data_IF_713754161963
#
_entry.id   IF_713754161963
#
_cell.length_a   1.000
_cell.length_b   1.000
_cell.length_c   1.000
_cell.angle_alpha   90.00
_cell.angle_beta   90.00
_cell.angle_gamma   90.00
#
_symmetry.space_group_name_H-M   'P 1'
#
loop_
_entity.id
_entity.type
_entity.pdbx_description
1 polymer ?
#
# COMPACT_ATOMS: atom_id res chain seq x y z
N UNK A 1 -4.30 26.80 6.83
CA UNK A 1 -4.76 25.06 7.21
C UNK A 1 -4.93 24.85 5.36
N UNK A 2 -4.01 23.73 4.40
CA UNK A 2 -4.37 23.28 3.29
C UNK A 2 -5.24 21.92 3.15
N UNK A 3 -5.78 21.70 2.70
CA UNK A 3 -7.02 20.68 2.27
C UNK A 3 -6.73 19.87 1.06
N UNK A 4 -6.18 18.87 0.74
CA UNK A 4 -6.14 17.74 -0.81
C UNK A 4 -7.50 17.34 -0.65
N UNK A 5 -8.14 17.74 -1.73
CA UNK A 5 -9.53 17.39 -1.81
C UNK A 5 -9.06 15.69 -2.28
N UNK A 6 -10.62 14.94 -1.96
CA UNK A 6 -10.83 13.72 -2.46
C UNK A 6 -11.01 13.51 -3.79
N UNK A 7 -10.72 13.74 -5.37
CA UNK A 7 -10.88 14.32 -6.71
C UNK A 7 -11.20 12.98 -7.11
N UNK A 8 -11.10 11.58 -6.07
CA UNK A 8 -11.26 10.05 -6.98
C UNK A 8 -12.77 9.65 -6.13
N UNK A 9 -13.44 10.11 -5.68
CA UNK A 9 -14.69 9.68 -5.29
C UNK A 9 -15.97 9.97 -6.49
N UNK A 10 -16.57 8.77 -6.19
CA UNK A 10 -17.91 8.93 -7.54
C UNK A 10 -17.44 8.33 -8.89
N UNK A 11 -16.14 7.85 -8.80
CA UNK A 11 -15.65 7.22 -10.10
C UNK A 11 -14.46 6.07 -9.38
N UNK A 12 -14.04 6.03 -7.78
CA UNK A 12 -13.15 5.57 -7.93
C UNK A 12 -13.69 4.31 -6.80
N UNK A 13 -14.60 5.05 -5.63
CA UNK A 13 -15.10 5.03 -4.15
C UNK A 13 -16.80 5.71 -4.90
N UNK A 14 -17.71 5.37 -3.49
CA UNK A 14 -18.64 6.52 -3.42
C UNK A 14 -18.19 7.26 -2.45
N UNK A 15 -19.13 8.83 -3.47
CA UNK A 15 -18.74 9.94 -2.44
C UNK A 15 -20.01 10.27 -1.19
N UNK A 16 -20.94 9.35 -1.30
CA UNK A 16 -21.53 9.52 -0.42
C UNK A 16 -21.19 8.53 0.49
N UNK A 17 -21.20 9.25 2.02
CA UNK A 17 -20.68 8.90 3.09
C UNK A 17 -21.60 7.86 3.48
N UNK A 18 -22.93 7.50 3.92
CA UNK A 18 -23.31 6.32 4.21
C UNK A 18 -23.68 5.37 3.72
N UNK A 19 -22.87 5.24 2.29
CA UNK A 19 -22.93 3.83 1.52
C UNK A 19 -21.38 3.66 1.65
N UNK A 20 -20.26 4.80 1.33
CA UNK A 20 -19.40 4.40 1.75
C UNK A 20 -18.95 3.57 3.08
N UNK A 21 -19.76 3.98 4.13
CA UNK A 21 -19.38 3.47 5.35
C UNK A 21 -19.87 2.18 5.60
N UNK A 22 -21.11 2.17 5.00
CA UNK A 22 -21.64 0.72 4.82
C UNK A 22 -20.73 -0.22 4.43
N UNK A 23 -20.35 -0.22 2.87
CA UNK A 23 -19.59 -0.84 2.05
C UNK A 23 -18.31 -0.78 2.91
N UNK A 24 -17.71 -0.12 3.50
CA UNK A 24 -16.01 -0.99 3.79
C UNK A 24 -16.81 -1.31 5.28
N UNK A 25 -17.58 -1.53 5.96
CA UNK A 25 -18.24 -1.83 7.21
C UNK A 25 -18.52 -3.19 7.08
N UNK A 26 -19.79 -3.59 5.92
CA UNK A 26 -19.75 -4.89 5.56
C UNK A 26 -18.60 -5.69 5.05
N UNK A 27 -17.70 -4.86 4.39
CA UNK A 27 -16.24 -5.77 3.93
C UNK A 27 -15.59 -6.13 5.31
N UNK A 28 -15.34 -5.18 6.17
CA UNK A 28 -14.36 -5.77 7.61
C UNK A 28 -14.99 -6.64 8.50
N UNK A 29 -16.30 -6.62 8.26
CA UNK A 29 -17.10 -7.82 9.15
C UNK A 29 -16.99 -8.85 8.59
N UNK A 30 -16.64 -9.06 7.48
CA UNK A 30 -16.81 -10.29 6.60
C UNK A 30 -15.19 -10.95 6.33
N UNK A 31 -14.31 -10.00 6.70
CA UNK A 31 -12.41 -10.17 6.20
C UNK A 31 -12.32 -10.63 8.40
N UNK A 32 -11.57 -11.55 8.23
CA UNK A 32 -10.84 -12.16 9.02
C UNK A 32 -9.62 -11.51 10.29
N UNK A 33 -9.47 -11.71 11.06
CA UNK A 33 -8.46 -10.95 11.66
C UNK A 33 -7.11 -12.62 12.21
N UNK A 34 -6.35 -12.43 11.36
CA UNK A 34 -5.61 -13.84 11.56
C UNK A 34 -4.28 -13.45 11.63
N UNK A 35 -3.04 -12.04 11.45
CA UNK A 35 -2.06 -11.70 11.73
C UNK A 35 -1.80 -10.55 11.86
N UNK A 36 -2.07 -9.79 13.36
CA UNK A 36 -2.23 -8.58 13.78
C UNK A 36 -1.55 -8.81 15.32
N UNK A 37 -1.49 -7.52 16.05
CA UNK A 37 -1.93 -6.07 15.38
C UNK A 37 -0.74 -5.76 14.59
N UNK A 38 -1.44 -5.31 13.54
CA UNK A 38 -0.53 -5.15 12.71
C UNK A 38 0.23 -3.81 12.37
N UNK A 39 1.64 -4.08 12.52
CA UNK A 39 2.81 -2.81 12.01
C UNK A 39 3.02 -1.98 10.89
N UNK A 40 2.95 -3.20 9.59
CA UNK A 40 2.70 -2.78 8.48
C UNK A 40 1.40 -3.80 7.80
N UNK A 41 0.74 -2.79 6.97
CA UNK A 41 -0.01 -3.45 5.70
C UNK A 41 0.60 -3.43 4.48
N UNK A 42 0.47 -4.24 3.53
CA UNK A 42 0.48 -4.14 2.07
C UNK A 42 -0.94 -4.42 1.55
N UNK A 43 -2.28 -3.30 0.44
CA UNK A 43 -3.37 -3.37 0.23
C UNK A 43 -3.37 -2.83 -1.39
N UNK A 44 -4.13 -3.21 -1.77
CA UNK A 44 -4.40 -2.62 -3.01
C UNK A 44 -4.99 -1.39 -3.40
N UNK A 45 -5.04 -1.08 -4.41
CA UNK A 45 -5.47 0.56 -4.97
C UNK A 45 -6.25 0.10 -5.79
N UNK A 46 -6.79 -0.40 -6.34
CA UNK A 46 -7.59 -0.29 -7.71
C UNK A 46 -9.32 0.09 -7.36
N UNK A 47 -10.02 0.78 -8.20
CA UNK A 47 -11.92 1.00 -7.68
C UNK A 47 -12.20 0.16 -6.57
N UNK A 48 -12.88 0.39 -5.59
CA UNK A 48 -13.89 -0.43 -4.63
C UNK A 48 -14.08 -1.33 -5.16
N UNK A 49 -14.62 -1.35 -5.82
CA UNK A 49 -15.83 -2.35 -6.55
C UNK A 49 -14.93 -3.64 -6.85
N UNK A 50 -13.92 -3.57 -7.12
CA UNK A 50 -12.91 -4.53 -7.75
C UNK A 50 -12.25 -5.48 -6.33
N UNK A 51 -11.67 -3.92 -5.72
CA UNK A 51 -10.42 -4.39 -4.42
C UNK A 51 -10.96 -4.21 -3.46
N UNK A 52 -12.02 -3.70 -2.89
CA UNK A 52 -12.54 -3.26 -1.59
C UNK A 52 -12.70 -4.17 -0.78
N UNK A 53 -13.09 -5.65 -1.24
CA UNK A 53 -13.09 -6.23 -0.26
C UNK A 53 -12.06 -7.36 0.12
N UNK A 54 -11.18 -6.99 -0.60
CA UNK A 54 -9.54 -7.70 -0.70
C UNK A 54 -8.54 -6.78 0.43
N UNK A 55 -8.74 -5.97 0.48
CA UNK A 55 -8.54 -4.36 0.88
C UNK A 55 -9.07 -4.53 2.53
N UNK A 56 -9.99 -4.90 2.79
CA UNK A 56 -10.57 -5.34 4.26
C UNK A 56 -10.07 -5.86 5.07
N UNK A 57 -9.37 -7.13 4.61
CA UNK A 57 -8.30 -8.40 5.23
C UNK A 57 -7.32 -7.77 5.13
N UNK A 58 -6.41 -6.60 4.88
CA UNK A 58 -5.37 -6.55 5.81
C UNK A 58 -5.80 -5.01 6.31
N UNK A 59 -6.39 -4.57 6.76
CA UNK A 59 -6.86 -3.35 7.50
C UNK A 59 -7.66 -3.93 9.03
N UNK A 60 -8.61 -5.16 8.32
CA UNK A 60 -8.76 -5.87 9.34
C UNK A 60 -7.79 -6.32 10.60
N UNK A 61 -6.43 -6.54 9.97
CA UNK A 61 -5.42 -6.61 11.03
C UNK A 61 -4.91 -5.50 12.15
N UNK A 62 -5.26 -4.44 11.65
CA UNK A 62 -4.74 -3.18 12.75
C UNK A 62 -5.77 -3.02 13.83
N UNK A 63 -5.21 -3.19 14.62
CA UNK A 63 -5.61 -2.74 16.18
C UNK A 63 -5.43 -0.94 16.08
N UNK A 64 -6.74 -0.02 16.25
CA UNK A 64 -6.93 0.95 16.15
C UNK A 64 -6.91 1.74 17.67
N UNK A 65 -6.65 0.96 18.58
CA UNK A 65 -6.39 1.11 20.09
C UNK A 65 -5.14 1.33 20.11
N UNK A 66 -4.13 0.89 19.23
CA UNK A 66 -2.57 0.74 19.97
C UNK A 66 -2.17 1.97 18.94
N UNK A 67 -2.61 2.46 17.65
CA UNK A 67 -2.09 3.49 16.66
C UNK A 67 -2.52 4.68 16.88
N UNK A 68 -1.63 5.57 16.54
CA UNK A 68 -1.67 6.86 16.48
C UNK A 68 -1.22 7.75 15.34
N UNK A 69 -0.42 7.06 14.31
CA UNK A 69 0.27 7.42 12.78
C UNK A 69 0.07 6.31 12.16
N UNK A 70 -0.25 6.62 10.85
CA UNK A 70 -0.27 5.42 9.52
C UNK A 70 0.71 6.80 8.73
N UNK A 71 1.52 5.80 8.14
CA UNK A 71 2.48 6.48 6.79
C UNK A 71 2.12 5.64 5.45
N UNK A 72 1.31 6.28 4.96
CA UNK A 72 0.61 5.33 3.65
C UNK A 72 1.88 5.90 2.44
N UNK A 73 2.34 4.64 2.17
CA UNK A 73 3.16 4.84 0.91
C UNK A 73 2.53 4.41 -0.40
N UNK A 74 2.70 5.17 -1.55
CA UNK A 74 1.89 5.15 -2.60
C UNK A 74 3.05 5.17 -3.77
N UNK A 75 2.85 4.55 -4.99
CA UNK A 75 3.68 4.38 -6.03
C UNK A 75 3.49 5.86 -6.98
N UNK A 76 3.30 6.79 -8.06
CA UNK A 76 3.51 7.76 -8.43
C UNK A 76 3.34 6.69 -9.76
N UNK A 77 1.97 6.97 -10.44
CA UNK A 77 1.51 6.81 -12.38
C UNK A 77 1.37 7.96 -12.48
N UNK A 78 1.25 9.03 -12.17
CA UNK A 78 1.68 10.35 -13.13
C UNK A 78 2.65 11.45 -13.61
N UNK A 79 3.00 11.42 -12.40
CA UNK A 79 4.59 12.02 -12.45
C UNK A 79 5.89 11.20 -12.40
N UNK A 80 6.55 11.28 -13.36
CA UNK A 80 7.85 11.45 -13.24
C UNK A 80 8.61 11.45 -11.60
N UNK A 81 9.32 10.54 -10.58
CA UNK A 81 10.45 11.05 -9.47
C UNK A 81 11.18 9.75 -9.39
N UNK A 82 12.12 9.88 -9.05
CA UNK A 82 13.17 8.84 -8.61
C UNK A 82 13.53 9.42 -7.07
N UNK A 83 12.73 9.82 -6.32
CA UNK A 83 12.99 10.21 -4.97
C UNK A 83 11.91 9.44 -4.37
N UNK A 84 11.22 9.97 -3.03
CA UNK A 84 10.04 10.49 -2.34
C UNK A 84 9.90 11.27 -2.01
N UNK A 85 8.27 11.74 -2.37
CA UNK A 85 7.70 13.22 -2.25
C UNK A 85 6.74 13.19 -0.89
N UNK A 86 6.65 14.70 -0.76
CA UNK A 86 5.35 14.32 0.42
C UNK A 86 4.98 15.78 0.50
N UNK A 87 3.22 15.63 0.53
CA UNK A 87 2.52 16.58 0.31
C UNK A 87 2.68 17.54 1.10
N UNK A 88 2.64 18.88 0.92
CA UNK A 88 2.29 20.16 1.49
C UNK A 88 0.90 20.52 2.03
N UNK A 89 -0.09 19.52 1.87
CA UNK A 89 -1.13 20.07 2.45
C UNK A 89 -1.19 19.22 3.88
N UNK A 90 -2.03 20.29 4.85
CA UNK A 90 -2.41 19.83 5.92
C UNK A 90 -3.61 18.67 6.44
N UNK A 91 -4.34 18.52 5.52
CA UNK A 91 -5.66 17.94 5.73
C UNK A 91 -6.08 16.98 4.13
N UNK A 92 -6.59 15.86 4.47
CA UNK A 92 -6.82 15.24 3.39
C UNK A 92 -8.61 14.71 3.51
N UNK A 93 -9.17 15.29 2.73
CA UNK A 93 -10.64 15.11 2.77
C UNK A 93 -11.18 13.23 2.21
N UNK A 94 -11.49 13.12 2.91
CA UNK A 94 -12.42 11.39 2.65
C UNK A 94 -14.04 11.98 2.67
N UNK A 95 -14.66 10.89 2.08
CA UNK A 95 -16.12 11.01 2.94
C UNK A 95 -16.77 11.09 4.01
N UNK A 96 -16.02 10.23 4.88
CA UNK A 96 -15.93 9.79 6.27
C UNK A 96 -15.99 10.88 7.09
N UNK A 97 -14.74 11.51 7.29
CA UNK A 97 -13.85 12.68 7.90
C UNK A 97 -12.68 13.00 7.48
N UNK A 98 -12.28 14.32 7.59
CA UNK A 98 -10.98 14.79 7.36
C UNK A 98 -9.68 14.34 7.49
N UNK A 99 -8.66 13.35 7.32
CA UNK A 99 -7.36 12.58 8.00
C UNK A 99 -6.33 13.83 8.09
N UNK A 100 -5.68 14.45 9.34
CA UNK A 100 -4.92 14.92 9.55
C UNK A 100 -2.96 15.11 9.30
N UNK A 101 -2.67 15.53 8.70
CA UNK A 101 -0.77 15.44 8.50
C UNK A 101 -0.54 15.34 9.15
N UNK A 102 0.85 14.73 9.82
CA UNK A 102 1.60 14.49 10.96
C UNK A 102 2.41 16.06 10.87
N UNK A 103 2.24 17.10 10.90
CA UNK A 103 3.25 18.22 10.65
C UNK A 103 4.76 17.91 11.19
N UNK A 104 4.82 17.59 11.99
CA UNK A 104 6.41 17.60 12.71
C UNK A 104 7.14 16.23 12.14
N UNK A 105 6.60 15.10 11.73
CA UNK A 105 6.94 13.96 11.14
C UNK A 105 7.73 14.91 9.85
N UNK A 106 6.59 15.21 9.06
CA UNK A 106 6.49 15.84 7.47
C UNK A 106 8.12 16.91 7.87
N UNK A 107 7.76 18.09 8.68
CA UNK A 107 9.16 18.72 8.76
C UNK A 107 10.48 18.07 9.42
N UNK A 108 10.59 16.53 9.88
CA UNK A 108 11.69 15.47 10.37
C UNK A 108 12.15 15.26 8.88
N UNK A 109 11.25 14.42 8.17
CA UNK A 109 11.31 14.03 6.96
C UNK A 109 12.07 14.65 5.79
N UNK A 110 11.38 15.98 5.86
CA UNK A 110 11.67 17.23 4.49
C UNK A 110 13.72 17.76 5.22
N UNK A 111 13.63 17.68 6.64
CA UNK A 111 14.87 18.25 6.99
C UNK A 111 15.93 17.14 6.47
N UNK A 112 15.96 16.12 6.14
CA UNK A 112 17.13 14.94 5.75
C UNK A 112 17.35 15.45 4.41
N UNK A 113 16.90 16.54 3.64
CA UNK A 113 17.31 17.06 1.96
C UNK A 113 16.82 15.53 1.08
N UNK A 114 16.14 14.94 1.12
CA UNK A 114 15.91 13.53 0.52
C UNK A 114 14.58 13.27 0.20
N UNK A 115 13.47 14.42 0.44
CA UNK A 115 11.96 14.27 -0.12
C UNK A 115 11.81 15.69 -1.12
N UNK A 116 11.19 14.85 -2.08
CA UNK A 116 10.73 16.35 -3.16
C UNK A 116 9.34 16.42 -1.83
N UNK A 117 8.81 18.48 -2.52
CA UNK A 117 7.41 18.66 -1.87
C UNK A 117 6.58 18.16 -3.43
N UNK A 118 5.59 17.43 -2.89
CA UNK A 118 4.58 16.80 -3.60
C UNK A 118 3.71 18.16 -3.83
N UNK A 119 3.35 18.76 -5.00
CA UNK A 119 2.61 19.95 -5.09
C UNK A 119 0.57 19.71 -4.91
N UNK A 120 0.39 20.58 -5.15
CA UNK A 120 -0.76 19.93 -4.69
C UNK A 120 -1.65 19.72 -5.88
N UNK A 121 -1.55 19.64 -7.59
CA UNK A 121 -2.33 19.34 -8.71
C UNK A 121 -1.56 17.99 -8.76
N UNK A 122 -0.09 17.64 -8.56
CA UNK A 122 0.01 16.57 -8.77
C UNK A 122 -0.49 15.03 -7.47
N UNK A 123 -0.53 16.05 -6.20
CA UNK A 123 -1.10 15.11 -4.96
C UNK A 123 -2.55 14.62 -5.91
N UNK A 124 -3.69 15.48 -6.10
CA UNK A 124 -4.61 15.26 -6.74
C UNK A 124 -4.74 14.54 -7.95
N UNK A 125 -3.62 14.33 -8.47
CA UNK A 125 -3.80 13.51 -9.43
C UNK A 125 -3.88 11.83 -9.85
N UNK A 126 -2.96 11.97 -8.26
CA UNK A 126 -2.33 10.59 -7.92
C UNK A 126 -3.91 9.75 -7.01
N UNK A 127 -3.71 8.80 -7.19
CA UNK A 127 -4.79 8.18 -6.71
C UNK A 127 -4.15 6.96 -5.81
N UNK A 128 -3.33 6.25 -5.69
CA UNK A 128 -2.23 5.46 -5.13
C UNK A 128 -2.45 5.24 -3.39
N UNK A 129 -2.43 6.50 -2.87
CA UNK A 129 -2.59 7.08 -2.12
C UNK A 129 -4.12 7.24 -1.05
N UNK A 130 -4.85 7.92 -2.14
CA UNK A 130 -6.16 8.56 -1.69
C UNK A 130 -6.98 7.13 -1.73
N UNK A 131 -6.42 5.95 -2.52
CA UNK A 131 -7.55 4.79 -2.23
C UNK A 131 -7.26 3.87 -0.61
N UNK A 132 -6.22 4.61 0.14
CA UNK A 132 -5.86 3.73 1.50
C UNK A 132 -6.59 5.28 2.35
N UNK A 133 -7.28 6.22 1.92
CA UNK A 133 -7.74 7.36 3.29
C UNK A 133 -8.95 6.87 3.76
N UNK A 134 -10.38 6.19 3.00
CA UNK A 134 -11.25 5.89 3.70
C UNK A 134 -11.55 4.72 4.21
N UNK A 135 -10.63 3.72 3.98
CA UNK A 135 -10.25 2.60 5.34
C UNK A 135 -9.54 3.45 6.09
N UNK A 136 -8.55 4.08 6.00
CA UNK A 136 -8.21 4.29 7.67
C UNK A 136 -9.23 5.10 8.10
N UNK A 137 -9.61 6.46 7.59
CA UNK A 137 -10.70 6.67 8.06
C UNK A 137 -12.10 5.89 8.79
N UNK A 138 -12.21 5.08 8.36
CA UNK A 138 -13.02 3.58 8.60
C UNK A 138 -12.76 3.32 10.21
N UNK A 139 -11.65 2.61 10.16
CA UNK A 139 -11.27 1.80 11.00
C UNK A 139 -10.78 2.52 12.48
N UNK A 140 -10.53 4.06 12.18
CA UNK A 140 -10.53 5.09 12.99
C UNK A 140 -11.59 5.89 13.26
N UNK A 141 -12.40 5.67 12.98
CA UNK A 141 -13.85 6.44 13.78
C UNK A 141 -13.97 6.62 14.42
N UNK A 142 -13.77 5.65 15.84
CA UNK A 142 -13.64 5.69 17.17
C UNK A 142 -12.40 6.90 17.93
N UNK A 143 -11.05 7.49 17.01
CA UNK A 143 -10.10 7.90 16.98
C UNK A 143 -10.20 9.05 16.56
N UNK A 144 -10.74 9.36 15.80
CA UNK A 144 -11.02 10.45 14.56
C UNK A 144 -9.62 11.76 15.43
N UNK A 145 -9.72 12.36 16.35
CA UNK A 145 -9.48 13.30 16.67
C UNK A 145 -7.99 12.95 17.49
N UNK A 146 -7.55 11.81 17.42
CA UNK A 146 -5.93 11.36 18.01
C UNK A 146 -5.51 10.55 17.01
N UNK A 147 -5.63 10.72 15.91
CA UNK A 147 -4.69 10.07 15.23
C UNK A 147 -3.95 10.68 14.01
N UNK A 148 -2.70 11.10 13.25
CA UNK A 148 -2.59 11.39 12.01
C UNK A 148 -1.85 10.44 10.90
N UNK A 149 -1.92 11.23 9.89
CA UNK A 149 -1.24 10.37 8.84
C UNK A 149 -0.29 11.60 7.61
N UNK A 150 0.90 10.25 7.07
CA UNK A 150 1.78 10.77 6.53
C UNK A 150 1.72 10.01 5.13
N UNK A 151 1.42 10.70 4.36
CA UNK A 151 1.35 9.82 2.92
C UNK A 151 2.74 10.29 2.21
N UNK A 152 3.37 9.57 1.50
CA UNK A 152 4.52 9.55 0.52
C UNK A 152 4.37 9.06 -0.23
N UNK A 153 4.62 9.66 -1.48
CA UNK A 153 4.77 9.58 -2.92
C UNK A 153 5.77 8.89 -3.08
N UNK A 154 5.51 7.47 -3.75
CA UNK A 154 6.99 7.00 -3.88
C UNK A 154 8.01 6.60 -5.49
N UNK A 155 8.88 7.47 -5.95
CA UNK A 155 8.80 7.57 -7.14
C UNK A 155 9.27 6.00 -7.96
N UNK A 156 10.27 5.95 -9.25
CA UNK A 156 11.04 4.70 -9.57
C UNK A 156 12.24 4.60 -8.96
N UNK A 157 12.31 4.43 -7.76
CA UNK A 157 13.67 4.15 -6.63
C UNK A 157 14.20 2.66 -7.36
N UNK A 158 15.59 3.26 -7.60
CA UNK A 158 16.74 1.79 -7.27
C UNK A 158 17.00 1.49 -6.13
N UNK A 159 17.67 0.06 -6.21
CA UNK A 159 17.72 -0.77 -5.03
C UNK A 159 18.16 -0.04 -4.17
N UNK A 160 19.41 0.58 -4.22
CA UNK A 160 19.89 2.10 -2.80
C UNK A 160 19.24 2.58 -2.85
N UNK A 161 18.29 3.40 -3.52
CA UNK A 161 17.10 4.49 -2.84
C UNK A 161 16.04 3.64 -2.33
N UNK A 162 15.79 2.70 -2.37
CA UNK A 162 14.75 1.69 -1.68
C UNK A 162 15.50 1.65 -0.33
N UNK A 163 16.69 1.01 -0.19
CA UNK A 163 17.36 1.24 1.23
C UNK A 163 17.74 2.48 1.41
N UNK A 164 18.26 3.67 0.70
CA UNK A 164 18.16 4.47 1.67
C UNK A 164 16.88 5.12 2.85
N UNK A 165 15.82 5.02 1.66
CA UNK A 165 14.74 5.17 2.10
C UNK A 165 13.82 4.51 3.76
N UNK A 166 14.73 2.92 3.18
CA UNK A 166 14.70 2.04 4.40
C UNK A 166 14.79 2.55 5.06
N UNK A 167 16.22 2.61 5.50
CA UNK A 167 16.83 2.75 6.77
C UNK A 167 16.30 4.63 7.03
N UNK A 168 15.90 5.52 6.60
CA UNK A 168 15.17 6.67 6.91
C UNK A 168 14.07 6.38 7.59
N UNK A 169 13.16 5.52 6.85
CA UNK A 169 11.56 4.90 7.41
C UNK A 169 11.67 4.17 8.92
N UNK A 170 12.57 3.32 8.89
CA UNK A 170 13.17 2.43 10.02
C UNK A 170 12.96 2.42 11.11
N UNK A 171 13.21 4.03 11.50
CA UNK A 171 12.76 4.26 12.92
C UNK A 171 11.42 4.56 13.75
N UNK A 172 10.71 5.07 12.29
CA UNK A 172 9.01 4.95 12.61
C UNK A 172 8.41 3.92 12.63
N UNK A 173 8.56 3.02 11.92
CA UNK A 173 8.47 1.35 11.63
C UNK A 173 8.92 0.86 13.04
N UNK A 174 9.92 1.11 13.70
CA UNK A 174 10.04 0.39 15.57
C UNK A 174 9.23 1.26 16.01
N UNK A 175 8.25 2.25 16.17
CA UNK A 175 7.54 2.51 16.90
C UNK A 175 6.03 2.24 17.06
N UNK A 176 5.81 1.65 17.94
CA UNK A 176 4.53 0.67 18.36
C UNK A 176 3.54 1.17 17.88
N UNK A 177 3.30 2.65 18.18
CA UNK A 177 2.03 3.60 17.67
C UNK A 177 2.06 3.94 16.45
N UNK A 178 2.79 3.81 15.71
CA UNK A 178 2.85 3.77 14.45
C UNK A 178 2.60 2.71 12.90
N UNK A 179 1.35 2.95 12.61
CA UNK A 179 1.90 2.03 11.13
C UNK A 179 1.86 2.02 9.49
N UNK A 180 2.62 1.34 9.16
CA UNK A 180 2.85 1.72 7.38
C UNK A 180 1.74 0.70 6.83
N UNK A 181 1.20 1.55 5.84
CA UNK A 181 0.15 1.46 4.88
C UNK A 181 0.62 1.28 3.42
N UNK A 182 1.31 0.32 3.07
CA UNK A 182 1.87 -0.06 1.57
C UNK A 182 1.06 -0.37 0.43
N UNK A 183 0.61 0.87 -0.62
CA UNK A 183 -0.02 0.71 -1.50
C UNK A 183 0.03 -0.23 -2.57
N UNK A 184 -0.72 -0.81 -2.72
CA UNK A 184 -0.18 -1.82 -4.33
C UNK A 184 -1.12 -2.75 -4.41
N UNK A 185 -1.49 -2.88 -5.95
CA UNK A 185 -1.66 -3.81 -6.76
C UNK A 185 -0.51 -5.00 -7.63
N UNK A 186 -0.69 -6.41 -7.74
CA UNK A 186 -0.16 -7.02 -7.81
C UNK A 186 -0.18 -7.11 -9.64
N UNK A 187 0.17 -8.40 -10.11
CA UNK A 187 0.10 -8.21 -12.03
C UNK A 187 -0.88 -7.68 -12.64
N UNK A 188 -0.70 -6.62 -13.38
CA UNK A 188 -1.49 -6.41 -14.08
C UNK A 188 -1.18 -7.20 -15.64
N UNK A 189 -1.92 -8.57 -16.08
CA UNK A 189 -1.38 -8.62 -17.39
C UNK A 189 -2.85 -8.69 -18.61
N UNK A 190 -2.74 -8.49 -19.55
CA UNK A 190 -3.01 -8.34 -20.49
C UNK A 190 -2.07 -7.30 -21.71
N UNK A 191 -2.45 -7.58 -23.03
CA UNK A 191 -1.75 -6.39 -23.87
C UNK A 191 -2.53 -5.21 -23.75
N UNK A 192 -3.33 -4.67 -23.16
CA UNK A 192 -3.49 -3.12 -22.60
C UNK A 192 -2.15 -2.67 -21.33
N UNK A 193 -1.69 -3.68 -20.81
CA UNK A 193 -0.38 -3.30 -19.81
C UNK A 193 0.70 -4.12 -20.53
N UNK A 194 0.72 -4.32 -21.78
CA UNK A 194 1.83 -4.81 -22.69
C UNK A 194 2.76 -5.80 -21.66
N UNK A 195 1.74 -6.56 -21.17
CA UNK A 195 2.26 -7.78 -19.77
C UNK A 195 1.67 -8.59 -20.40
N UNK A 196 1.99 -9.87 -20.28
CA UNK A 196 1.46 -11.27 -21.07
C UNK A 196 2.69 -12.68 -20.83
N UNK A 197 2.79 -12.34 -19.87
CA UNK A 197 3.70 -13.55 -19.40
C UNK A 197 2.74 -14.70 -18.99
N UNK A 198 3.21 -15.73 -19.91
CA UNK A 198 2.49 -17.29 -19.38
C UNK A 198 3.42 -18.36 -19.42
N UNK A 199 2.92 -18.91 -18.00
CA UNK A 199 3.68 -20.55 -17.93
C UNK A 199 2.55 -21.33 -18.39
N UNK A 200 2.44 -21.87 -19.56
CA UNK A 200 1.99 -23.04 -20.11
C UNK A 200 1.27 -24.14 -19.15
N UNK A 201 3.05 -24.61 -18.64
CA UNK A 201 2.98 -25.38 -18.02
C UNK A 201 2.01 -25.67 -16.42
N UNK A 202 1.30 -24.42 -16.31
CA UNK A 202 0.30 -24.51 -15.20
C UNK A 202 -1.20 -24.29 -15.53
N UNK A 203 -1.44 -24.61 -16.75
CA UNK A 203 -2.47 -24.68 -17.65
C UNK A 203 -3.32 -23.12 -17.96
N UNK A 204 -4.75 -22.94 -17.64
CA UNK A 204 -5.31 -21.54 -17.75
C UNK A 204 -4.06 -20.54 -16.94
N UNK A 205 -4.24 -19.57 -17.91
CA UNK A 205 -3.74 -18.03 -17.88
C UNK A 205 -3.73 -17.66 -16.40
N UNK A 206 -5.14 -17.59 -15.90
CA UNK A 206 -5.30 -17.22 -14.77
C UNK A 206 -4.34 -17.90 -13.66
N UNK A 207 -4.10 -19.18 -13.53
CA UNK A 207 -3.52 -20.06 -12.73
C UNK A 207 -1.60 -19.41 -12.98
N UNK A 208 -1.17 -19.31 -14.35
CA UNK A 208 0.18 -18.88 -14.06
C UNK A 208 0.17 -17.38 -13.64
N UNK A 209 -0.38 -16.76 -13.76
CA UNK A 209 -0.59 -15.34 -13.20
C UNK A 209 -0.89 -15.49 -11.71
N UNK A 210 -1.85 -16.43 -11.01
CA UNK A 210 -1.76 -16.63 -9.76
C UNK A 210 -0.18 -17.25 -9.30
N UNK A 211 0.21 -18.00 -9.82
CA UNK A 211 1.70 -18.68 -9.80
C UNK A 211 2.69 -17.76 -9.63
N UNK A 212 2.88 -16.43 -10.59
CA UNK A 212 3.32 -15.29 -10.58
C UNK A 212 3.81 -15.16 -9.27
N UNK A 213 2.67 -14.12 -9.20
CA UNK A 213 2.34 -13.44 -8.25
C UNK A 213 2.53 -13.78 -6.71
N UNK A 214 2.28 -15.09 -6.50
CA UNK A 214 2.27 -16.01 -5.38
C UNK A 214 4.22 -16.08 -5.13
N UNK A 215 4.72 -16.33 -5.92
CA UNK A 215 6.13 -16.01 -6.28
C UNK A 215 6.93 -14.61 -5.59
N UNK A 216 6.45 -13.72 -6.26
CA UNK A 216 6.72 -12.46 -5.30
C UNK A 216 5.92 -12.51 -4.10
N UNK A 217 4.93 -12.88 -3.50
CA UNK A 217 4.53 -12.68 -2.12
C UNK A 217 5.46 -14.05 -1.15
N UNK A 218 5.58 -14.60 -1.71
CA UNK A 218 6.46 -15.78 -1.38
C UNK A 218 7.89 -15.61 -0.74
N UNK A 219 8.41 -14.52 -1.60
CA UNK A 219 9.65 -13.53 -1.02
C UNK A 219 9.41 -12.43 -0.26
N UNK A 220 8.14 -11.72 -0.30
CA UNK A 220 7.62 -10.78 0.77
C UNK A 220 7.86 -11.37 1.76
N UNK A 221 7.01 -12.43 2.15
CA UNK A 221 6.60 -12.99 3.43
C UNK A 221 8.10 -13.46 4.25
N UNK A 222 9.11 -14.16 3.44
CA UNK A 222 10.35 -14.55 3.91
C UNK A 222 11.01 -13.51 4.32
N UNK A 223 11.10 -11.88 4.31
CA UNK A 223 11.77 -10.93 4.23
C UNK A 223 13.05 -10.82 3.58
N UNK A 224 12.58 -11.42 2.13
CA UNK A 224 13.64 -11.72 1.74
C UNK A 224 14.14 -10.32 0.27
N UNK A 225 14.76 -9.42 0.95
CA UNK A 225 14.81 -8.20 -0.11
C UNK A 225 15.61 -8.42 -1.54
N UNK A 226 16.41 -9.28 -1.29
CA UNK A 226 17.65 -9.46 -2.71
C UNK A 226 16.97 -10.41 -3.38
N UNK A 227 15.96 -11.33 -3.11
CA UNK A 227 15.30 -12.44 -3.68
C UNK A 227 13.77 -11.60 -4.20
N UNK A 228 13.58 -10.66 -3.56
CA UNK A 228 12.24 -10.11 -4.67
C UNK A 228 12.92 -8.61 -5.47
N UNK A 229 14.31 -8.26 -5.20
CA UNK A 229 14.30 -7.57 -6.39
C UNK A 229 14.60 -8.37 -7.40
N UNK A 230 15.50 -9.45 -7.84
CA UNK A 230 15.76 -10.33 -8.44
C UNK A 230 14.62 -11.00 -9.33
N UNK A 231 13.93 -11.45 -8.44
CA UNK A 231 11.98 -11.69 -9.00
C UNK A 231 11.43 -10.68 -9.95
N UNK A 232 11.55 -9.89 -9.37
CA UNK A 232 10.84 -8.20 -10.46
C UNK A 232 11.94 -8.11 -11.56
N UNK A 233 13.71 -8.29 -11.26
CA UNK A 233 14.31 -8.24 -12.88
C UNK A 233 14.30 -9.66 -13.94
N UNK A 234 13.57 -10.52 -13.38
CA UNK A 234 13.49 -11.61 -13.89
C UNK A 234 12.59 -11.89 -14.54
N UNK A 235 11.39 -12.00 -13.70
CA UNK A 235 9.77 -12.08 -14.71
C UNK A 235 9.32 -10.25 -14.62
N UNK A 236 9.63 -9.35 -14.66
CA UNK A 236 9.19 -7.85 -14.68
C UNK A 236 7.95 -8.26 -14.16
N UNK A 237 7.15 -8.79 -13.62
CA UNK A 237 5.89 -8.78 -13.17
C UNK A 237 5.37 -7.36 -12.66
N UNK A 238 4.14 -6.79 -13.10
CA UNK A 238 4.41 -5.62 -13.43
C UNK A 238 3.32 -5.06 -11.98
N UNK A 239 4.06 -5.35 -10.53
CA UNK A 239 3.32 -5.01 -9.58
C UNK A 239 3.60 -3.33 -9.41
N UNK A 240 2.45 -2.34 -9.44
CA UNK A 240 2.76 -1.46 -9.08
C UNK A 240 3.70 -0.84 -8.09
N UNK A 241 3.49 -1.25 -6.61
CA UNK A 241 3.20 -0.88 -5.78
C UNK A 241 5.08 -1.37 -5.26
N UNK A 242 6.15 -2.03 -6.19
CA UNK A 242 7.04 -2.72 -5.91
C UNK A 242 7.97 -1.96 -5.57
N UNK A 243 8.35 -0.54 -5.51
CA UNK A 243 8.97 0.26 -4.95
C UNK A 243 8.98 0.80 -3.59
N UNK A 244 7.53 1.12 -2.95
CA UNK A 244 6.81 0.99 -1.65
C UNK A 244 7.11 -0.33 -0.74
N UNK A 245 7.17 -1.44 -1.41
CA UNK A 245 7.43 -2.61 -0.94
C UNK A 245 9.19 -3.04 -0.79
N UNK A 246 9.73 -2.67 -1.79
CA UNK A 246 11.48 -2.23 -1.36
C UNK A 246 11.76 -1.90 -0.28
N UNK A 247 10.74 -0.51 -0.09
CA UNK A 247 11.24 0.08 1.06
C UNK A 247 11.04 -0.35 2.63
N UNK A 248 9.89 -0.88 2.12
CA UNK A 248 9.46 -1.76 3.90
C UNK A 248 10.32 -2.79 4.12
N UNK A 249 10.69 -3.40 3.34
CA UNK A 249 11.76 -4.36 2.77
C UNK A 249 12.82 -4.53 3.50
N UNK A 250 13.45 -2.94 3.36
CA UNK A 250 14.37 -2.31 3.55
C UNK A 250 14.68 -2.12 4.89
N UNK A 251 13.61 -1.54 5.22
CA UNK A 251 13.19 -0.71 6.47
C UNK A 251 13.30 -1.86 7.96
N UNK A 252 12.59 -3.12 7.20
CA UNK A 252 12.59 -4.24 8.08
C UNK A 252 14.03 -4.55 8.35
N UNK A 253 15.05 -4.58 6.91
CA UNK A 253 16.47 -5.15 6.66
C UNK A 253 17.21 -4.01 8.05
N UNK A 254 17.07 -2.40 8.09
CA UNK A 254 17.60 -1.71 9.03
C UNK A 254 17.21 -2.27 10.68
N UNK A 255 15.85 -2.77 10.65
CA UNK A 255 15.59 -3.11 12.26
C UNK A 255 16.02 -4.29 12.42
N UNK A 256 16.58 -5.53 11.42
CA UNK A 256 16.71 -6.96 12.15
C UNK A 256 18.67 -6.73 13.01
N UNK A 257 19.08 -5.55 12.92
CA UNK A 257 20.35 -5.66 13.89
C UNK A 257 20.02 -4.87 15.54
N UNK A 258 18.88 -4.03 15.36
CA UNK A 258 18.49 -3.20 16.32
C UNK A 258 17.52 -3.47 17.67
N UNK A 259 16.42 -4.45 16.66
CA UNK A 259 15.35 -5.23 17.49
C UNK A 259 15.89 -6.20 17.77
N UNK A 260 15.44 -6.60 19.19
CA UNK A 260 14.68 -8.16 19.77
C UNK A 260 13.77 -8.89 19.10
N UNK A 261 12.93 -8.33 18.51
CA UNK A 261 11.38 -8.86 18.05
C UNK A 261 11.96 -9.12 16.59
N UNK A 262 11.26 -10.14 16.04
CA UNK A 262 11.23 -11.02 15.16
C UNK A 262 9.70 -10.31 14.08
N UNK A 263 10.53 -9.74 13.13
CA UNK A 263 8.97 -9.47 12.40
C UNK A 263 8.53 -10.59 11.44
N UNK A 264 7.13 -10.37 11.27
CA UNK A 264 6.76 -11.99 10.78
C UNK A 264 5.55 -11.08 9.88
N UNK A 265 5.92 -11.60 8.22
CA UNK A 265 4.78 -10.91 7.23
C UNK A 265 3.78 -11.77 6.82
N UNK A 266 2.88 -12.16 6.18
CA UNK A 266 1.73 -13.06 6.09
C UNK A 266 0.87 -12.22 4.90
N UNK A 267 0.48 -12.72 3.57
CA UNK A 267 -0.59 -12.56 3.43
C UNK A 267 -1.55 -13.01 3.73
N UNK A 268 -2.79 -12.69 3.67
CA UNK A 268 -3.95 -12.99 4.51
C UNK A 268 -5.26 -13.14 3.54
N UNK A 269 -5.15 -12.36 1.97
CA UNK A 269 -5.84 -12.61 0.95
C UNK A 269 -5.09 -12.55 -0.33
N UNK A 270 -5.82 -13.13 -1.56
CA UNK A 270 -5.40 -13.31 -2.48
C UNK A 270 -6.76 -12.95 -3.99
N UNK A 271 -6.89 -11.94 -4.39
CA UNK A 271 -7.65 -12.17 -5.33
C UNK A 271 -7.16 -11.71 -6.68
N UNK A 272 -8.13 -11.72 -8.14
CA UNK A 272 -7.87 -11.21 -9.32
C UNK A 272 -9.41 -10.86 -9.74
N UNK A 273 -9.07 -9.80 -10.34
CA UNK A 273 -10.43 -8.84 -10.94
C UNK A 273 -11.38 -9.18 -12.03
N UNK A 274 -10.47 -10.37 -12.80
CA UNK A 274 -11.21 -11.82 -13.82
C UNK A 274 -10.21 -12.48 -13.72
N UNK A 275 -10.71 -13.70 -14.20
CA UNK A 275 -9.54 -14.84 -14.73
C UNK A 275 -9.79 -15.11 -16.08
N UNK A 276 -8.44 -14.86 -16.60
CA UNK A 276 -8.19 -14.40 -17.55
C UNK A 276 -7.94 -16.35 -18.18
N UNK A 277 -8.40 -16.53 -19.74
CA UNK A 277 -8.40 -18.19 -20.36
C UNK A 277 -8.01 -17.82 -21.08
N UNK A 278 -8.14 -16.53 -22.32
CA UNK A 278 -7.68 -15.96 -23.71
C UNK A 278 -6.75 -14.98 -23.74
N UNK A 279 -5.71 -14.58 -24.76
CA UNK A 279 -4.82 -13.45 -24.89
C UNK A 279 -5.81 -12.58 -25.08
N UNK A 280 -7.03 -12.58 -25.26
CA UNK A 280 -7.47 -11.07 -25.44
C UNK A 280 -7.90 -10.59 -24.66
N UNK A 281 -8.37 -11.43 -22.81
CA UNK A 281 -8.64 -11.21 -21.87
C UNK A 281 -7.50 -10.63 -20.76
N UNK A 282 -7.67 -9.64 -20.11
CA UNK A 282 -6.99 -8.71 -19.03
C UNK A 282 -7.50 -9.21 -17.79
N UNK A 283 -6.42 -8.83 -16.63
CA UNK A 283 -6.87 -8.70 -15.36
C UNK A 283 -6.53 -7.58 -14.53
N UNK A 284 -6.41 -7.39 -13.03
CA UNK A 284 -5.36 -6.81 -12.40
C UNK A 284 -5.50 -7.98 -11.23
N UNK A 285 -4.41 -8.08 -10.24
CA UNK A 285 -4.54 -8.81 -8.98
C UNK A 285 -4.22 -7.90 -7.91
N UNK A 286 -5.24 -8.42 -7.16
CA UNK A 286 -4.51 -7.63 -5.55
C UNK A 286 -4.40 -8.75 -4.35
N UNK A 287 -3.54 -8.40 -3.20
CA UNK A 287 -3.29 -9.70 -2.12
C UNK A 287 -3.20 -8.21 -1.20
N UNK A 288 -3.74 -8.74 -0.19
CA UNK A 288 -3.22 -8.10 1.44
C UNK A 288 -2.62 -8.94 2.19
N UNK A 289 -1.18 -8.11 2.65
CA UNK A 289 -1.30 -8.68 4.18
C UNK A 289 -0.68 -7.90 5.57
N UNK A 290 -0.29 -8.23 6.08
CA UNK A 290 0.04 -7.61 7.11
C UNK A 290 1.33 -7.99 8.02
N UNK A 291 2.31 -7.15 8.14
CA UNK A 291 3.80 -7.09 9.12
C UNK A 291 3.38 -7.71 10.65
N UNK A 292 3.87 -7.86 11.61
CA UNK A 292 3.41 -8.27 12.73
C UNK A 292 5.24 -8.00 13.29
N UNK A 293 5.17 -7.82 14.51
CA UNK A 293 6.61 -7.41 15.53
C UNK A 293 6.05 -8.20 16.47
N UNK A 294 6.95 -9.57 17.07
CA UNK A 294 6.69 -10.91 18.14
C UNK A 294 7.80 -10.47 19.56
#
# INVERSE_FOLDING_TARGET
MTTRRATHKNSWYSGSRDELNEQLSGWLNKASFTHGPARAIISPHAGYFYSGACAAHAYKQINPDLVKRYFVFGPSHHFYLDTCAIPSADYFETPLFNLRMDTEVRKNLMKTGKFDILETNHDEEEHSIEMQFPYIAKIMEAHAENFTVIPVLVGSLSFSKEKLFGEIFSPYLSDPATVFVISSDFCHWGDRFSYTYYDQSLGEIWKSIRDLDHKGMELIEKLDTLGFHTYLKDYRNTICGRHPIGVLLHAIDALKSTTLEQPTLKFVQYAQSSKCRSQRDSSVSYASASLVFN
#
